data_IF_356447656008
#
_entry.id   IF_356447656008
#
_cell.length_a   1.000
_cell.length_b   1.000
_cell.length_c   1.000
_cell.angle_alpha   90.00
_cell.angle_beta   90.00
_cell.angle_gamma   90.00
#
_symmetry.space_group_name_H-M   'P 1'
#
loop_
_entity.id
_entity.type
_entity.pdbx_description
1 polymer ?
#
# COMPACT_ATOMS: atom_id res chain seq x y z
N UNK A 1 11.36 40.99 24.35
CA UNK A 1 9.95 40.49 25.08
C UNK A 1 9.58 39.99 23.82
N UNK A 2 9.11 40.37 22.71
CA UNK A 2 8.89 39.59 21.18
C UNK A 2 9.49 38.85 20.67
N UNK A 3 11.17 39.16 20.54
CA UNK A 3 12.08 38.40 19.94
C UNK A 3 12.15 36.95 20.39
N UNK A 4 11.88 36.59 21.87
CA UNK A 4 11.66 35.36 22.59
C UNK A 4 10.41 34.44 22.09
N UNK A 5 9.09 35.39 21.95
CA UNK A 5 7.82 34.82 21.77
C UNK A 5 8.04 34.18 20.24
N UNK A 6 8.62 34.93 19.58
CA UNK A 6 8.52 34.52 17.65
C UNK A 6 9.79 33.50 18.05
N UNK A 7 11.03 33.01 18.65
CA UNK A 7 11.52 32.14 18.66
C UNK A 7 10.63 30.71 19.34
N UNK A 8 9.91 31.09 20.26
CA UNK A 8 9.25 30.03 20.95
C UNK A 8 7.88 29.24 19.91
N UNK A 9 7.68 30.49 19.04
CA UNK A 9 6.59 30.01 18.44
C UNK A 9 7.22 29.05 17.18
N UNK A 10 8.49 29.45 16.83
CA UNK A 10 9.40 28.83 15.14
C UNK A 10 9.61 27.38 16.06
N UNK A 11 10.07 27.54 17.43
CA UNK A 11 10.36 25.88 17.75
C UNK A 11 8.87 24.82 18.12
N UNK A 12 8.20 25.77 18.17
CA UNK A 12 6.22 24.51 18.09
C UNK A 12 6.11 24.73 16.60
N UNK A 13 6.10 25.36 15.87
CA UNK A 13 5.49 25.01 14.51
C UNK A 13 6.72 23.97 13.82
N UNK A 14 8.19 23.79 14.37
CA UNK A 14 9.70 23.19 13.93
C UNK A 14 8.68 21.43 14.38
N UNK A 15 8.79 21.51 15.84
CA UNK A 15 7.83 20.30 16.41
C UNK A 15 6.64 20.23 15.67
N UNK A 16 5.66 20.77 15.45
CA UNK A 16 4.84 20.35 14.74
C UNK A 16 5.08 19.42 13.30
N UNK A 17 5.70 20.32 12.83
CA UNK A 17 6.40 19.68 11.79
C UNK A 17 6.96 18.70 11.31
N UNK A 18 7.61 18.43 12.14
CA UNK A 18 8.67 17.01 12.52
C UNK A 18 7.55 15.97 12.72
N UNK A 19 6.71 16.40 13.48
CA UNK A 19 5.47 15.16 14.33
C UNK A 19 4.80 14.83 12.94
N UNK A 20 4.65 15.70 11.70
CA UNK A 20 3.91 15.33 10.51
C UNK A 20 4.48 15.29 9.49
N UNK A 21 5.94 14.54 9.71
CA UNK A 21 6.40 13.97 8.63
C UNK A 21 6.33 12.14 8.44
N UNK A 22 5.58 12.00 9.04
CA UNK A 22 4.73 10.48 9.08
C UNK A 22 3.73 10.85 8.14
N UNK A 23 3.29 11.60 7.21
CA UNK A 23 2.25 11.66 6.61
C UNK A 23 2.30 10.30 5.61
N UNK A 24 1.49 9.60 5.86
CA UNK A 24 2.16 8.51 4.99
C UNK A 24 1.67 9.40 3.26
N UNK A 25 3.21 8.92 2.49
CA UNK A 25 3.00 9.54 1.56
C UNK A 25 3.16 8.44 0.25
N UNK A 26 2.23 8.40 -0.57
CA UNK A 26 2.18 7.19 -1.96
C UNK A 26 3.76 7.44 -2.83
N UNK A 27 4.05 6.59 -2.40
CA UNK A 27 5.40 6.31 -3.22
C UNK A 27 5.94 5.60 -4.43
N UNK A 28 6.63 5.38 -5.00
CA UNK A 28 7.12 4.99 -6.46
C UNK A 28 7.78 3.98 -5.85
N UNK A 29 7.76 2.71 -7.20
CA UNK A 29 8.83 1.68 -6.26
C UNK A 29 10.76 2.32 -6.56
N UNK A 30 10.60 3.19 -7.39
CA UNK A 30 12.04 3.97 -7.63
C UNK A 30 12.28 4.73 -6.39
N UNK A 31 11.80 5.92 -6.11
CA UNK A 31 11.46 5.95 -4.97
C UNK A 31 11.72 5.59 -3.85
N UNK A 32 10.75 4.59 -3.49
CA UNK A 32 11.27 3.70 -2.25
C UNK A 32 12.92 2.39 -2.34
N UNK A 33 13.19 2.75 -3.19
CA UNK A 33 13.96 2.00 -3.61
C UNK A 33 15.69 3.04 -2.90
N UNK A 34 15.22 4.42 -3.20
CA UNK A 34 15.77 5.39 -2.79
C UNK A 34 16.17 5.63 -1.05
N UNK A 35 15.17 5.25 -0.64
CA UNK A 35 15.05 5.27 0.70
C UNK A 35 14.86 3.99 1.61
N UNK A 36 15.88 3.65 1.26
CA UNK A 36 15.63 1.85 1.84
C UNK A 36 15.41 1.71 3.76
N UNK A 37 14.86 0.84 4.05
CA UNK A 37 14.54 0.75 5.81
C UNK A 37 13.09 1.78 5.99
N UNK A 38 12.84 3.03 5.34
CA UNK A 38 12.03 3.74 5.89
C UNK A 38 10.66 3.17 4.73
N UNK A 39 9.51 3.27 6.13
CA UNK A 39 8.31 2.81 5.63
C UNK A 39 7.43 3.86 5.42
N UNK A 40 6.63 2.89 4.02
CA UNK A 40 6.26 4.12 2.63
C UNK A 40 4.77 3.24 2.18
N UNK A 41 4.17 3.75 1.74
CA UNK A 41 2.59 3.40 1.39
C UNK A 41 3.26 2.82 0.00
N UNK A 42 3.06 2.00 -1.23
CA UNK A 42 3.21 1.74 -2.41
C UNK A 42 2.29 1.45 -2.86
N UNK A 43 1.54 2.00 -3.81
CA UNK A 43 1.07 1.86 -4.90
C UNK A 43 1.28 1.08 -6.21
N UNK A 44 0.63 -0.50 -6.30
CA UNK A 44 1.00 -1.23 -7.35
C UNK A 44 0.87 -2.13 -7.63
N UNK A 45 0.50 -3.14 -8.88
CA UNK A 45 -0.42 -4.28 -9.09
C UNK A 45 0.21 -5.59 -8.56
N UNK A 46 -0.12 -6.43 -8.69
CA UNK A 46 0.68 -7.49 -8.86
C UNK A 46 1.24 -8.13 -10.14
N UNK A 47 2.54 -8.07 -10.78
CA UNK A 47 2.91 -8.76 -12.03
C UNK A 47 2.45 -10.53 -12.02
N UNK A 48 1.75 -10.72 -13.32
CA UNK A 48 1.02 -11.81 -13.37
C UNK A 48 1.82 -12.21 -14.16
N UNK A 49 2.82 -11.93 -15.18
CA UNK A 49 3.77 -12.53 -15.80
C UNK A 49 4.67 -13.15 -15.05
N UNK A 50 4.51 -12.95 -13.89
CA UNK A 50 5.91 -13.52 -12.54
C UNK A 50 5.62 -14.07 -11.65
N UNK A 51 6.32 -15.51 -11.65
CA UNK A 51 5.94 -16.48 -10.30
C UNK A 51 5.55 -15.51 -8.73
N UNK A 52 4.17 -16.29 -8.58
CA UNK A 52 4.09 -15.76 -7.34
C UNK A 52 4.36 -17.48 -5.92
N UNK A 53 5.19 -17.38 -5.12
CA UNK A 53 5.52 -17.84 -4.52
C UNK A 53 4.52 -18.18 -3.00
N UNK A 54 3.43 -19.22 -2.57
CA UNK A 54 2.61 -19.17 -1.54
C UNK A 54 2.34 -20.38 -1.47
N UNK A 55 2.25 -21.06 -0.06
CA UNK A 55 2.02 -22.59 0.61
C UNK A 55 1.69 -22.27 1.33
N UNK A 56 -0.09 -22.23 1.48
CA UNK A 56 -0.57 -22.30 2.64
C UNK A 56 -0.59 -23.71 3.57
N UNK A 57 0.38 -24.58 3.37
CA UNK A 57 0.11 -26.20 4.20
C UNK A 57 1.34 -25.78 4.48
N UNK A 58 2.37 -25.30 4.48
CA UNK A 58 3.47 -25.46 4.77
C UNK A 58 4.14 -24.11 5.56
N UNK A 59 4.00 -23.25 4.96
CA UNK A 59 4.07 -21.37 5.09
C UNK A 59 3.00 -20.73 4.73
N UNK A 60 2.06 -20.91 5.65
CA UNK A 60 0.58 -19.96 5.64
C UNK A 60 0.90 -18.46 5.83
N UNK A 61 1.81 -18.15 6.23
CA UNK A 61 2.41 -16.68 6.92
C UNK A 61 3.18 -16.08 5.93
N UNK A 62 4.03 -16.78 4.53
CA UNK A 62 4.96 -16.32 3.97
C UNK A 62 4.15 -16.36 2.39
N UNK A 63 4.54 -15.02 1.97
CA UNK A 63 4.04 -15.21 0.49
C UNK A 63 5.07 -14.05 -0.45
N UNK A 64 5.66 -14.06 -1.29
CA UNK A 64 6.26 -13.31 -2.27
C UNK A 64 5.43 -13.42 -3.68
N UNK A 65 5.86 -12.08 -4.48
CA UNK A 65 5.19 -11.98 -5.35
C UNK A 65 5.64 -10.62 -6.06
N UNK A 66 5.77 -9.95 -7.30
CA UNK A 66 6.16 -9.29 -7.92
C UNK A 66 5.72 -8.18 -7.92
N UNK A 67 5.60 -7.16 -7.58
CA UNK A 67 4.32 -6.17 -7.91
C UNK A 67 5.21 -4.91 -9.05
N UNK A 68 4.46 -4.13 -9.55
CA UNK A 68 4.85 -3.15 -10.67
C UNK A 68 4.01 -1.71 -10.25
N UNK A 69 4.90 -0.70 -10.78
CA UNK A 69 4.20 0.36 -10.16
C UNK A 69 3.67 1.48 -11.38
N UNK A 70 2.94 2.17 -11.57
CA UNK A 70 2.12 2.86 -12.72
C UNK A 70 3.02 3.54 -13.76
N UNK A 71 4.95 3.56 -13.08
CA UNK A 71 5.52 3.83 -14.07
C UNK A 71 5.87 2.84 -14.63
N UNK A 72 6.31 1.62 -14.33
CA UNK A 72 6.86 0.13 -14.80
C UNK A 72 7.67 -0.04 -14.37
N UNK A 73 7.64 -0.10 -12.93
CA UNK A 73 8.97 -0.21 -12.34
C UNK A 73 8.41 -1.59 -11.26
N UNK A 74 9.43 -2.68 -11.03
CA UNK A 74 8.96 -3.91 -10.84
C UNK A 74 9.90 -4.17 -9.32
N UNK A 75 9.29 -4.61 -8.73
CA UNK A 75 9.74 -5.24 -7.09
C UNK A 75 9.18 -6.32 -6.56
N UNK A 76 10.11 -7.12 -6.14
CA UNK A 76 9.92 -8.19 -5.41
C UNK A 76 9.43 -8.35 -3.56
N UNK A 77 8.18 -8.39 -3.85
CA UNK A 77 7.61 -8.16 -2.27
C UNK A 77 7.19 -9.51 -1.17
N UNK A 78 7.63 -9.02 -0.36
CA UNK A 78 7.90 -10.40 0.91
C UNK A 78 6.96 -10.08 1.81
N UNK A 79 5.99 -10.57 2.07
CA UNK A 79 4.85 -10.57 2.89
C UNK A 79 4.53 -11.63 4.07
N UNK A 80 4.68 -11.05 5.42
CA UNK A 80 5.43 -12.71 6.21
C UNK A 80 3.04 -12.53 7.00
N UNK A 81 2.23 -12.51 6.59
CA UNK A 81 0.97 -12.73 6.95
C UNK A 81 0.51 -13.74 5.35
N UNK A 82 -1.07 -14.37 5.80
CA UNK A 82 -1.59 -15.03 4.38
C UNK A 82 -2.04 -14.31 3.59
N UNK A 83 -2.01 -14.85 2.69
CA UNK A 83 -2.06 -14.39 0.77
C UNK A 83 -3.41 -13.61 1.17
N UNK A 84 -3.85 -12.42 1.03
CA UNK A 84 -5.32 -12.35 0.74
C UNK A 84 -6.10 -12.53 -0.17
N UNK A 85 -7.36 -12.92 0.46
CA UNK A 85 -8.42 -13.33 -0.55
C UNK A 85 -8.43 -12.23 -1.85
N UNK A 86 -8.75 -13.08 -3.12
CA UNK A 86 -8.87 -12.48 -4.30
C UNK A 86 -7.63 -11.24 -4.54
N UNK A 87 -6.59 -11.66 -3.89
CA UNK A 87 -5.22 -10.81 -4.73
C UNK A 87 -5.06 -10.38 -5.95
N UNK A 88 -5.26 -11.57 -6.53
CA UNK A 88 -4.85 -11.60 -8.05
C UNK A 88 -6.18 -11.08 -8.89
N UNK A 89 -7.42 -10.58 -8.56
CA UNK A 89 -8.47 -10.03 -9.06
C UNK A 89 -8.31 -8.66 -8.47
N UNK A 90 -7.76 -8.04 -7.60
CA UNK A 90 -7.65 -6.64 -7.33
C UNK A 90 -6.81 -5.95 -8.37
N UNK A 91 -7.35 -4.85 -9.04
CA UNK A 91 -6.81 -3.92 -9.72
C UNK A 91 -5.42 -2.92 -9.06
N UNK A 92 -5.62 -2.47 -7.61
CA UNK A 92 -4.17 -2.05 -7.23
C UNK A 92 -4.28 -2.81 -6.18
N UNK A 93 -3.03 -2.53 -5.46
CA UNK A 93 -2.72 -3.15 -4.39
C UNK A 93 -1.68 -1.40 -3.44
N UNK A 94 -2.28 -1.72 -2.26
CA UNK A 94 -1.36 -0.74 -1.11
C UNK A 94 -0.64 -1.44 -0.64
N UNK A 95 0.56 -1.12 -1.00
CA UNK A 95 1.32 -1.96 -0.20
C UNK A 95 2.34 -1.28 0.98
N UNK A 96 2.27 -1.35 2.24
CA UNK A 96 2.69 -0.68 3.51
C UNK A 96 3.93 -1.75 3.92
N UNK A 97 4.88 -0.87 4.03
CA UNK A 97 5.79 -1.96 4.55
C UNK A 97 7.44 -0.82 4.08
N UNK A 98 8.68 -1.46 4.06
CA UNK A 98 9.91 -0.85 3.81
C UNK A 98 10.50 -1.66 2.35
N UNK A 99 11.70 -0.61 1.71
CA UNK A 99 12.71 -1.52 0.89
C UNK A 99 13.53 -2.23 1.83
N UNK A 100 13.98 -3.57 1.75
CA UNK A 100 15.60 -3.78 2.47
C UNK A 100 15.78 -4.96 1.65
N UNK A 101 17.40 -4.93 1.17
CA UNK A 101 18.34 -5.62 0.32
C UNK A 101 17.46 -5.88 -1.13
N UNK A 102 16.64 -4.92 -1.57
CA UNK A 102 16.18 -4.74 -3.05
C UNK A 102 14.93 -5.54 -3.09
N UNK A 103 14.40 -5.93 -1.61
CA UNK A 103 12.76 -6.33 -1.54
C UNK A 103 12.21 -5.17 -1.03
N UNK A 104 10.65 -5.30 -1.41
CA UNK A 104 9.95 -5.04 -0.70
C UNK A 104 9.47 -5.39 0.48
N UNK A 105 9.81 -5.54 1.69
CA UNK A 105 9.34 -5.98 3.45
C UNK A 105 7.97 -5.67 3.64
N UNK A 106 6.89 -6.13 2.68
CA UNK A 106 5.59 -5.69 3.22
C UNK A 106 5.20 -5.98 4.53
N UNK A 107 4.11 -4.92 5.20
CA UNK A 107 4.22 -5.55 6.61
C UNK A 107 2.03 -5.28 6.56
N UNK A 108 1.92 -5.10 5.30
CA UNK A 108 0.23 -5.07 4.85
C UNK A 108 0.16 -4.96 3.89
N UNK A 109 -1.30 -5.38 3.41
CA UNK A 109 -1.61 -5.24 2.20
C UNK A 109 -3.01 -4.99 1.97
N UNK A 110 -3.42 -3.76 1.32
CA UNK A 110 -4.55 -3.04 1.16
C UNK A 110 -5.05 -3.40 -0.13
N UNK A 111 -6.22 -4.15 -0.52
CA UNK A 111 -7.02 -4.19 -1.62
C UNK A 111 -7.68 -3.44 -2.79
N UNK A 112 -7.12 -2.47 -3.55
CA UNK A 112 -8.19 -1.62 -4.18
C UNK A 112 -8.68 -2.57 -5.44
N UNK A 113 -9.89 -2.79 -4.88
CA UNK A 113 -11.25 -3.16 -6.02
C UNK A 113 -11.15 -2.26 -7.08
N UNK A 114 -11.28 -2.68 -8.24
CA UNK A 114 -11.61 -1.93 -9.55
C UNK A 114 -13.42 -1.38 -9.10
N UNK A 115 -13.37 -0.73 -10.14
CA UNK A 115 -14.77 0.59 -10.25
C UNK A 115 -15.66 -0.70 -10.64
N UNK A 116 -15.68 -1.80 -10.86
CA UNK A 116 -16.35 -2.88 -10.92
C UNK A 116 -17.44 -3.27 -9.81
N UNK A 117 -16.38 -3.09 -8.77
CA UNK A 117 -16.84 -3.63 -7.40
C UNK A 117 -18.27 -2.41 -6.77
N UNK A 118 -18.38 -1.38 -7.48
CA UNK A 118 -18.75 -0.16 -6.57
C UNK A 118 -20.07 -0.44 -7.85
N UNK A 119 -20.04 -0.57 -8.74
CA UNK A 119 -20.70 -0.77 -9.99
C UNK A 119 -21.53 -2.03 -9.59
N UNK A 120 -20.92 -3.45 -8.95
CA UNK A 120 -21.75 -4.58 -9.06
C UNK A 120 -22.21 -4.51 -7.63
N UNK A 121 -21.79 -3.34 -6.59
CA UNK A 121 -22.96 -2.88 -5.27
C UNK A 121 -23.81 -1.76 -6.12
N UNK A 122 -23.58 -1.32 -6.67
CA UNK A 122 -24.85 -0.62 -7.31
C UNK A 122 -26.32 -1.43 -7.62
N UNK A 123 -25.05 -2.28 -8.62
CA UNK A 123 -26.48 -3.21 -9.46
C UNK A 123 -27.38 -4.01 -8.76
N UNK A 124 -26.23 -4.44 -7.57
CA UNK A 124 -27.02 -5.43 -6.64
C UNK A 124 -28.58 -4.29 -5.63
N UNK A 125 -27.88 -3.33 -5.28
CA UNK A 125 -29.03 -2.28 -4.50
C UNK A 125 -30.27 -1.86 -5.60
N UNK A 126 -29.84 -2.00 -6.67
CA UNK A 126 -30.98 -1.67 -7.89
C UNK A 126 -31.71 -2.86 -7.92
N UNK A 127 -30.90 -4.11 -8.14
CA UNK A 127 -31.94 -5.35 -8.03
C UNK A 127 -32.43 -5.52 -7.03
N UNK A 128 -31.84 -5.42 -5.40
CA UNK A 128 -33.20 -5.85 -4.19
C UNK A 128 -34.16 -4.85 -4.42
N UNK A 129 -33.92 -3.66 -4.69
CA UNK A 129 -35.59 -2.67 -4.92
C UNK A 129 -35.96 -2.93 -6.16
N UNK A 130 -35.94 -3.52 -7.04
CA UNK A 130 -36.55 -4.02 -8.13
C UNK A 130 -37.25 -5.29 -7.57
N UNK A 131 -36.72 -5.86 -7.02
CA UNK A 131 -37.47 -7.44 -6.30
C UNK A 131 -38.22 -6.98 -5.44
N UNK A 132 -38.33 -6.08 -4.92
CA UNK A 132 -39.29 -5.00 -3.48
C UNK A 132 -40.42 -4.97 -4.28
N UNK A 133 -40.34 -4.10 -5.64
CA UNK A 133 -41.36 -3.87 -6.15
C UNK A 133 -42.13 -5.23 -6.91
#
# INVERSE_FOLDING_TARGET
MHIVALVLIAIAIATLISFMGDVTTYETIASAKQKPGKFVNLIAKMDKSQPMSYDPVKNPNYLTFTAIDTLGNKIEVVYHNAKPTDMEKSERLVLKGKVEDGKFECKDILLKCPSKYKDDANANAKNVSASIQ
#
